data_IF_553956064132
#
_entry.id   IF_553956064132
#
_cell.length_a   1.000
_cell.length_b   1.000
_cell.length_c   1.000
_cell.angle_alpha   90.00
_cell.angle_beta   90.00
_cell.angle_gamma   90.00
#
_symmetry.space_group_name_H-M   'P 1'
#
loop_
_entity.id
_entity.type
_entity.pdbx_description
1 polymer ?
#
# COMPACT_ATOMS: atom_id res chain seq x y z
N UNK A 1 4.67 12.83 18.44
CA UNK A 1 3.98 13.22 19.54
C UNK A 1 4.32 12.72 21.03
N UNK A 2 3.13 13.10 21.97
CA UNK A 2 3.12 12.75 23.17
C UNK A 2 2.53 11.80 23.56
N UNK A 3 1.69 11.45 22.61
CA UNK A 3 0.46 9.81 22.51
C UNK A 3 1.50 8.77 22.37
N UNK A 4 1.78 7.95 22.58
CA UNK A 4 2.49 6.66 21.92
C UNK A 4 1.31 5.97 21.72
N UNK A 5 -0.34 5.97 21.69
CA UNK A 5 -1.09 5.63 20.93
C UNK A 5 -1.57 6.06 19.91
N UNK A 6 -1.20 7.08 19.82
CA UNK A 6 -2.09 8.31 18.56
C UNK A 6 -1.40 7.79 17.45
N UNK A 7 -2.57 7.27 16.66
CA UNK A 7 -2.62 6.82 15.32
C UNK A 7 -3.28 7.52 14.45
N UNK A 8 -2.53 8.22 12.97
CA UNK A 8 -2.45 8.76 12.24
C UNK A 8 -4.13 8.47 11.44
N UNK A 9 -4.91 7.47 11.62
CA UNK A 9 -6.19 7.01 11.37
C UNK A 9 -7.27 7.95 11.80
N UNK A 10 -6.92 8.09 13.09
CA UNK A 10 -7.79 8.68 14.22
C UNK A 10 -7.75 10.04 13.80
N UNK A 11 -6.89 11.19 13.24
CA UNK A 11 -6.71 12.45 13.09
C UNK A 11 -7.20 12.88 11.43
N UNK A 12 -7.18 12.11 10.35
CA UNK A 12 -7.61 12.52 9.35
C UNK A 12 -8.66 11.51 9.08
N UNK A 13 -9.77 12.34 8.62
CA UNK A 13 -11.24 11.88 8.37
C UNK A 13 -10.70 11.60 6.70
N UNK A 14 -9.74 12.01 5.96
CA UNK A 14 -9.72 11.10 4.96
C UNK A 14 -7.85 10.69 4.46
N UNK A 15 -6.96 9.79 3.92
CA UNK A 15 -5.93 9.78 3.58
C UNK A 15 -5.94 9.28 2.29
N UNK A 16 -4.93 10.01 1.56
CA UNK A 16 -5.61 9.58 0.07
C UNK A 16 -3.49 9.42 -0.37
N UNK A 17 -3.17 8.35 -1.16
CA UNK A 17 -1.77 7.84 -1.72
C UNK A 17 -2.23 7.36 -3.38
N UNK A 18 -0.82 7.58 -4.06
CA UNK A 18 -0.75 6.89 -5.15
C UNK A 18 0.58 6.22 -4.80
N UNK A 19 0.80 5.38 -5.74
CA UNK A 19 1.87 4.26 -5.99
C UNK A 19 2.29 4.10 -4.27
N UNK A 20 3.87 3.58 -3.97
CA UNK A 20 4.38 3.64 -2.80
C UNK A 20 3.65 4.90 -1.87
N UNK A 21 2.60 5.52 -1.92
CA UNK A 21 2.00 6.60 -1.14
C UNK A 21 0.49 5.42 -1.02
N UNK A 22 0.18 5.06 -1.63
CA UNK A 22 -1.10 4.14 -1.77
C UNK A 22 -0.48 2.93 -1.08
N UNK A 23 0.25 2.73 -1.28
CA UNK A 23 0.60 1.33 0.04
C UNK A 23 0.90 2.10 1.20
N UNK A 24 1.42 2.88 1.66
CA UNK A 24 1.23 3.30 2.67
C UNK A 24 0.03 3.57 3.34
N UNK A 25 -0.71 4.59 2.47
CA UNK A 25 -2.17 5.13 2.89
C UNK A 25 -2.60 3.53 3.31
N UNK A 26 -3.04 2.72 2.78
CA UNK A 26 -3.55 1.48 2.54
C UNK A 26 -3.54 0.51 3.80
N UNK A 27 -1.75 0.53 4.27
CA UNK A 27 -1.12 -0.18 5.70
C UNK A 27 -1.79 0.90 6.75
N UNK A 28 -1.99 2.68 6.78
CA UNK A 28 -2.49 3.12 7.64
C UNK A 28 -3.83 3.23 7.88
N UNK A 29 -4.69 2.76 7.08
CA UNK A 29 -6.15 2.59 6.94
C UNK A 29 -6.87 1.56 7.29
N UNK A 30 -5.90 0.40 7.02
CA UNK A 30 -6.54 -1.22 7.03
C UNK A 30 -6.48 -1.54 8.78
N UNK A 31 -7.32 -1.65 8.92
CA UNK A 31 -7.55 -2.65 10.78
C UNK A 31 -6.66 -3.50 10.73
N UNK A 32 -6.14 -3.90 12.35
CA UNK A 32 -5.30 -4.20 12.67
C UNK A 32 -6.36 -6.16 12.31
N UNK A 33 -5.50 -6.85 12.26
CA UNK A 33 -6.25 -8.74 12.37
C UNK A 33 -6.08 -8.96 13.91
N UNK A 34 -5.17 -8.19 15.27
CA UNK A 34 -5.56 -8.28 16.27
C UNK A 34 -6.17 -7.55 16.88
N UNK A 35 -6.23 -6.25 16.60
CA UNK A 35 -6.91 -5.34 17.28
C UNK A 35 -7.53 -4.63 16.25
N UNK A 36 -8.93 -5.13 15.64
CA UNK A 36 -9.41 -4.24 14.82
C UNK A 36 -10.00 -2.44 15.07
N UNK A 37 -9.45 -2.04 16.05
CA UNK A 37 -9.71 -0.32 16.54
C UNK A 37 -8.05 0.10 16.51
N UNK A 38 -7.08 -0.70 15.41
CA UNK A 38 -5.62 -0.24 15.45
C UNK A 38 -5.57 -0.50 14.08
N UNK A 39 -4.75 0.95 13.30
CA UNK A 39 -4.23 0.35 11.71
C UNK A 39 -3.29 -0.50 11.99
N UNK A 40 -2.82 -1.51 10.75
CA UNK A 40 -2.49 -2.87 10.15
C UNK A 40 -0.75 -2.08 10.57
N UNK A 41 -0.45 -0.98 10.46
CA UNK A 41 0.89 -0.49 11.06
C UNK A 41 0.90 0.51 11.43
N UNK A 42 1.68 1.61 11.89
CA UNK A 42 2.10 2.67 12.35
C UNK A 42 3.25 3.10 11.19
N UNK A 43 3.98 4.45 11.25
CA UNK A 43 5.01 5.03 11.12
C UNK A 43 6.01 4.71 10.68
N UNK A 44 6.32 3.77 12.34
CA UNK A 44 7.86 3.47 12.35
C UNK A 44 7.60 2.12 11.37
N UNK A 45 6.45 1.38 11.82
CA UNK A 45 6.58 -0.18 11.29
C UNK A 45 6.83 0.13 9.69
N UNK A 46 6.06 1.19 9.07
CA UNK A 46 5.88 1.08 7.85
C UNK A 46 7.46 1.63 6.90
N UNK A 47 8.30 2.75 8.11
CA UNK A 47 9.66 2.83 7.55
C UNK A 47 10.42 1.46 7.39
N UNK A 48 9.65 0.84 8.95
CA UNK A 48 10.92 -0.57 8.86
C UNK A 48 10.35 -1.76 7.75
N UNK A 49 9.52 -1.46 7.13
CA UNK A 49 8.43 -2.18 6.19
C UNK A 49 9.30 -2.30 4.88
N UNK A 50 9.94 -0.58 4.24
CA UNK A 50 10.83 -1.05 3.28
C UNK A 50 12.18 -1.22 3.65
N UNK A 51 12.91 -0.90 4.82
CA UNK A 51 13.94 -1.35 4.92
C UNK A 51 14.11 -2.67 4.78
N UNK A 52 13.01 -3.52 5.59
CA UNK A 52 13.61 -5.33 5.31
C UNK A 52 13.04 -5.50 4.07
N UNK A 53 11.67 -4.88 3.38
CA UNK A 53 11.40 -5.59 1.90
C UNK A 53 11.42 -4.91 0.59
N UNK A 54 11.98 -3.29 1.40
CA UNK A 54 12.55 -2.48 0.12
C UNK A 54 13.82 -3.65 -1.20
N UNK A 55 14.79 -4.29 -0.43
CA UNK A 55 15.67 -4.90 -1.53
C UNK A 55 15.07 -6.22 -2.37
N UNK A 56 13.74 -6.91 -2.09
CA UNK A 56 13.18 -7.85 -2.38
C UNK A 56 11.78 -7.16 -3.20
N UNK A 57 11.26 -6.46 -3.03
CA UNK A 57 10.68 -5.70 -3.72
C UNK A 57 11.57 -5.27 -4.73
N UNK A 58 12.20 -4.58 -4.99
CA UNK A 58 13.40 -3.78 -6.24
C UNK A 58 14.20 -4.77 -6.19
N UNK A 59 13.93 -6.08 -6.73
CA UNK A 59 14.79 -7.05 -6.94
C UNK A 59 15.14 -7.20 -8.44
N UNK A 60 16.14 -6.84 -8.94
CA UNK A 60 15.94 -6.96 -10.55
C UNK A 60 16.58 -8.03 -10.67
N UNK A 61 16.94 -9.42 -10.18
CA UNK A 61 17.06 -10.83 -10.48
C UNK A 61 16.06 -11.11 -10.53
N UNK A 62 14.68 -10.61 -10.36
CA UNK A 62 13.74 -11.59 -10.81
C UNK A 62 12.71 -11.57 -11.83
N UNK A 63 13.83 -10.22 -12.31
CA UNK A 63 13.52 -9.62 -14.04
C UNK A 63 14.22 -10.46 -14.47
N UNK A 64 14.13 -11.62 -15.05
CA UNK A 64 15.35 -12.10 -16.45
C UNK A 64 15.58 -11.72 -16.99
N UNK A 65 17.07 -10.77 -17.33
CA UNK A 65 17.20 -10.21 -18.60
C UNK A 65 16.56 -9.11 -18.64
N UNK A 66 16.62 -8.05 -17.59
CA UNK A 66 16.18 -6.61 -18.31
C UNK A 66 17.47 -5.66 -18.11
N UNK A 67 17.21 -5.44 -19.65
CA UNK A 67 17.82 -4.11 -19.60
C UNK A 67 17.18 -2.95 -20.16
N UNK A 68 17.47 -1.61 -20.31
CA UNK A 68 17.15 -0.53 -20.39
C UNK A 68 16.32 -0.73 -22.22
N UNK A 69 16.75 -1.59 -22.68
CA UNK A 69 16.31 -1.53 -24.20
C UNK A 69 15.38 -2.73 -24.58
N UNK A 70 15.03 -3.45 -23.41
CA UNK A 70 13.75 -4.59 -23.23
C UNK A 70 12.47 -3.85 -22.50
N UNK A 71 11.47 -4.12 -23.62
CA UNK A 71 9.88 -3.50 -23.57
C UNK A 71 8.90 -4.28 -22.54
N UNK A 72 10.06 -4.68 -21.30
CA UNK A 72 9.22 -5.40 -20.08
C UNK A 72 9.84 -4.19 -19.17
N UNK A 73 8.77 -4.52 -18.00
CA UNK A 73 9.13 -3.88 -16.76
C UNK A 73 10.43 -4.21 -15.94
N UNK A 74 10.98 -3.45 -15.33
CA UNK A 74 12.32 -3.97 -14.46
C UNK A 74 12.17 -4.99 -13.04
N UNK A 75 11.04 -4.56 -12.64
CA UNK A 75 10.66 -5.67 -11.88
C UNK A 75 9.80 -6.60 -11.88
N UNK A 76 9.38 -7.58 -11.75
CA UNK A 76 8.03 -8.75 -11.94
C UNK A 76 7.02 -8.58 -10.97
N UNK A 77 6.84 -8.24 -10.17
CA UNK A 77 6.46 -7.53 -9.38
C UNK A 77 5.61 -8.61 -8.32
N UNK A 78 6.16 -9.68 -8.66
CA UNK A 78 5.74 -11.13 -7.55
C UNK A 78 6.14 -11.33 -6.28
N UNK A 79 6.69 -10.27 -5.64
CA UNK A 79 7.30 -10.37 -4.42
C UNK A 79 6.08 -9.32 -3.95
N UNK A 80 6.05 -8.03 -4.04
CA UNK A 80 5.49 -6.90 -4.21
C UNK A 80 3.76 -7.52 -4.22
N UNK A 81 3.25 -7.82 -5.00
CA UNK A 81 1.56 -8.77 -5.10
C UNK A 81 1.61 -9.36 -3.80
N UNK A 82 2.61 -10.78 -3.49
CA UNK A 82 2.05 -11.47 -2.39
C UNK A 82 2.20 -11.18 -0.93
N UNK A 83 3.22 -9.80 -0.86
CA UNK A 83 3.31 -9.38 0.44
C UNK A 83 2.42 -8.30 1.21
N UNK A 84 1.65 -7.52 -0.58
CA UNK A 84 0.42 -6.64 -0.43
C UNK A 84 -0.76 -7.85 0.40
N UNK A 85 -1.14 -8.91 -0.55
CA UNK A 85 -2.01 -9.82 0.02
C UNK A 85 -2.27 -10.42 1.52
N UNK A 86 -0.18 -10.71 1.51
CA UNK A 86 0.00 -10.77 3.30
C UNK A 86 -1.04 -10.25 4.17
N UNK A 87 -0.66 -8.77 3.75
CA UNK A 87 -0.55 -7.54 4.39
C UNK A 87 -1.96 -7.18 5.02
N UNK A 88 -2.90 -7.09 3.75
CA UNK A 88 -3.88 -6.67 3.38
C UNK A 88 -5.28 -8.13 3.60
N UNK A 89 -4.83 -8.82 3.26
CA UNK A 89 -5.67 -10.15 3.45
C UNK A 89 -6.50 -10.02 2.79
N UNK A 90 -8.23 -10.49 3.11
CA UNK A 90 -9.81 -9.75 2.72
C UNK A 90 -9.79 -8.99 2.34
N UNK A 91 -9.28 -8.16 3.16
CA UNK A 91 -9.73 -6.50 3.52
C UNK A 91 -10.39 -5.56 1.77
N UNK A 92 -11.19 -5.05 2.27
CA UNK A 92 -12.34 -4.26 1.28
C UNK A 92 -12.09 -2.79 1.78
N UNK A 93 -12.20 -2.16 1.30
CA UNK A 93 -12.45 -0.45 1.01
C UNK A 93 -13.07 0.35 2.03
N UNK A 94 -14.22 -0.63 2.32
CA UNK A 94 -15.28 -0.32 3.12
C UNK A 94 -15.08 -0.78 4.49
N UNK A 95 -14.25 -1.40 5.10
CA UNK A 95 -13.92 -1.86 6.11
C UNK A 95 -12.61 -1.09 6.71
N UNK A 96 -12.52 -0.03 5.75
CA UNK A 96 -11.06 0.53 6.12
C UNK A 96 -11.52 1.94 7.62
N UNK A 97 -10.35 2.01 8.26
CA UNK A 97 -10.63 2.57 9.57
C UNK A 97 -10.93 3.95 9.08
N UNK A 98 -10.83 4.91 7.78
CA UNK A 98 -10.91 5.93 7.38
C UNK A 98 -10.62 6.23 6.07
N UNK A 99 -11.40 6.47 5.38
CA UNK A 99 -12.02 6.93 4.26
C UNK A 99 -10.44 6.94 3.28
N UNK A 100 -10.38 6.35 1.94
CA UNK A 100 -9.52 6.07 1.43
C UNK A 100 -9.33 6.64 -0.12
N UNK A 101 -8.68 7.41 -0.56
CA UNK A 101 -8.24 7.51 -1.96
C UNK A 101 -7.16 7.03 -2.72
N UNK A 102 -7.12 6.10 -3.45
CA UNK A 102 -6.42 5.43 -3.75
C UNK A 102 -6.06 5.12 -5.86
N UNK A 103 -5.64 6.68 -6.47
CA UNK A 103 -5.68 6.34 -7.53
C UNK A 103 -5.32 5.42 -8.69
N UNK A 104 -5.72 5.22 -9.63
CA UNK A 104 -4.94 3.95 -10.80
C UNK A 104 -5.46 4.46 -12.24
N UNK A 105 -4.68 3.88 -13.31
CA UNK A 105 -5.39 4.16 -14.54
C UNK A 105 -5.34 2.70 -15.28
N UNK A 106 -6.47 2.36 -15.78
CA UNK A 106 -7.34 1.51 -16.99
C UNK A 106 -6.72 1.59 -17.93
N UNK A 107 -5.54 0.87 -17.97
CA UNK A 107 -5.03 1.10 -19.90
C UNK A 107 -6.00 0.66 -20.76
N UNK A 108 -6.71 -0.31 -20.49
CA UNK A 108 -7.28 -0.64 -21.42
C UNK A 108 -8.95 0.16 -21.66
N UNK A 109 -9.37 0.84 -21.08
CA UNK A 109 -10.23 1.45 -21.24
C UNK A 109 -10.03 3.06 -21.42
N UNK A 110 -8.76 3.65 -21.08
CA UNK A 110 -7.74 5.15 -21.36
C UNK A 110 -8.56 6.20 -20.14
N UNK A 111 -8.78 5.76 -19.15
CA UNK A 111 -9.96 6.89 -18.40
C UNK A 111 -8.94 6.16 -16.66
N UNK A 112 -8.65 7.43 -15.57
CA UNK A 112 -8.64 7.17 -14.97
C UNK A 112 -9.42 5.93 -13.78
N UNK A 113 -9.01 5.57 -12.98
CA UNK A 113 -9.67 4.78 -11.76
C UNK A 113 -9.69 5.29 -10.24
N UNK A 114 -10.20 5.55 -9.88
CA UNK A 114 -10.27 5.88 -8.43
C UNK A 114 -11.32 5.31 -7.68
N UNK A 115 -10.01 4.60 -6.67
CA UNK A 115 -10.39 3.30 -5.48
C UNK A 115 -11.00 3.71 -4.19
N UNK A 116 -11.74 4.76 -3.88
CA UNK A 116 -12.39 4.60 -2.51
C UNK A 116 -13.57 4.63 -1.75
N UNK A 117 -13.01 5.01 -0.61
CA UNK A 117 -14.32 5.02 0.41
C UNK A 117 -14.93 6.29 0.92
N UNK A 118 -14.69 7.60 0.47
CA UNK A 118 -14.78 8.92 0.00
C UNK A 118 -16.28 8.54 -0.62
N UNK A 119 -16.96 9.54 0.26
CA UNK A 119 -18.49 9.68 -0.89
C UNK A 119 -18.46 11.30 -1.31
#
# INVERSE_FOLDING_TARGET
AKDENAVLADYFDVIAGTSTGGLIATMLATPNLKDASRPAFNASEIQKFYLDFGPSIFNQTSAANWTQETPSPKYDGVFLHNKVREILQGTRLHETLTNLVVPSFDIYRLHPVIFSSFK
#
